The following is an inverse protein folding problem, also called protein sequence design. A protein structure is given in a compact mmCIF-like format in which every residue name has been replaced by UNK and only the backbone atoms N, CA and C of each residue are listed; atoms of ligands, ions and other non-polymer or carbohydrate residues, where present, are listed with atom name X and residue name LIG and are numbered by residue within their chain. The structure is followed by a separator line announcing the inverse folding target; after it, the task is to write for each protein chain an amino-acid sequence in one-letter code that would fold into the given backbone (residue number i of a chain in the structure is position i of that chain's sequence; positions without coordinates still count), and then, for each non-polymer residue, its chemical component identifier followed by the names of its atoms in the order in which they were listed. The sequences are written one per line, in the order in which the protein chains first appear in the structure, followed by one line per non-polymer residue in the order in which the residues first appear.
data_IF_825621905278
#
_entry.id   IF_825621905278
#
_cell.length_a   1.000
_cell.length_b   1.000
_cell.length_c   1.000
_cell.angle_alpha   90.00
_cell.angle_beta   90.00
_cell.angle_gamma   90.00
#
_symmetry.space_group_name_H-M   'P 1'
#
loop_
_entity.id
_entity.type
_entity.pdbx_description
1 polymer ?
#
# COMPACT_ATOMS: atom_id res chain seq x y z
N UNK A 1 7.49 -32.16 1.78
CA UNK A 1 6.58 -32.93 2.92
C UNK A 1 6.66 -34.37 2.22
N UNK A 2 6.36 -34.83 1.35
CA UNK A 2 6.14 -36.04 0.00
C UNK A 2 7.47 -36.56 -0.44
N UNK A 3 8.41 -35.62 -0.45
CA UNK A 3 9.79 -35.90 -0.83
C UNK A 3 10.11 -35.52 -2.16
N UNK A 4 9.07 -34.75 -2.90
CA UNK A 4 8.85 -34.65 -4.67
C UNK A 4 9.27 -33.32 -4.51
N UNK A 5 9.15 -32.67 -5.88
CA UNK A 5 8.97 -31.10 -6.47
C UNK A 5 10.40 -30.69 -5.84
N UNK A 6 10.72 -29.15 -5.62
CA UNK A 6 11.98 -28.48 -5.22
C UNK A 6 11.06 -27.52 -4.03
N UNK A 7 12.25 -27.19 -3.26
CA UNK A 7 12.18 -26.60 -1.99
C UNK A 7 13.39 -25.48 -1.91
N UNK A 8 13.03 -24.13 -1.11
CA UNK A 8 14.14 -23.46 -1.44
C UNK A 8 14.82 -23.50 0.24
N UNK A 9 15.94 -23.34 0.68
CA UNK A 9 16.41 -23.53 1.88
C UNK A 9 17.65 -22.42 1.69
N UNK A 10 17.62 -21.26 2.77
CA UNK A 10 18.26 -20.54 3.03
C UNK A 10 19.18 -19.79 1.65
N UNK A 11 18.23 -19.40 0.91
CA UNK A 11 18.16 -19.14 -0.52
C UNK A 11 18.80 -20.22 -1.59
N UNK A 12 19.08 -21.59 -1.74
CA UNK A 12 19.54 -22.22 -2.59
C UNK A 12 18.08 -23.52 -2.06
N UNK A 13 18.19 -23.79 -4.07
CA UNK A 13 16.93 -24.48 -4.47
C UNK A 13 17.36 -25.87 -4.62
N UNK A 14 16.68 -26.62 -3.98
CA UNK A 14 16.98 -28.26 -3.65
C UNK A 14 15.88 -29.06 -4.17
N UNK A 15 15.89 -30.11 -4.86
CA UNK A 15 15.46 -31.10 -4.48
C UNK A 15 14.35 -31.39 -3.35
N UNK A 16 13.07 -31.54 -3.54
CA UNK A 16 12.28 -32.21 -2.46
C UNK A 16 12.87 -33.48 -1.85
N UNK A 17 13.46 -34.22 -1.85
CA UNK A 17 13.96 -35.50 -1.41
C UNK A 17 15.40 -34.67 -0.62
N UNK A 18 16.70 -33.85 -1.02
CA UNK A 18 17.59 -33.18 -0.57
C UNK A 18 16.96 -32.32 0.54
N UNK A 19 15.77 -31.73 0.48
CA UNK A 19 15.27 -30.76 1.49
C UNK A 19 14.71 -31.86 3.07
N UNK A 20 14.07 -32.93 2.49
CA UNK A 20 13.56 -33.36 3.23
C UNK A 20 14.79 -33.45 4.45
N UNK A 21 15.87 -34.18 3.72
CA UNK A 21 16.98 -34.89 4.21
C UNK A 21 17.97 -34.09 4.89
N UNK A 22 18.30 -32.80 4.83
CA UNK A 22 18.96 -31.33 5.43
C UNK A 22 17.80 -31.10 6.59
N UNK A 23 16.40 -31.11 6.19
CA UNK A 23 15.49 -30.44 7.62
C UNK A 23 15.46 -31.80 8.30
N UNK A 24 16.26 -33.26 8.73
CA UNK A 24 16.04 -34.02 9.16
C UNK A 24 14.65 -35.12 8.98
N UNK A 25 13.81 -35.02 8.02
CA UNK A 25 12.52 -35.33 8.29
C UNK A 25 12.05 -36.35 6.83
N UNK A 26 11.43 -37.41 7.49
CA UNK A 26 10.90 -38.36 6.48
C UNK A 26 9.63 -38.32 5.82
N UNK A 27 10.10 -38.65 4.27
CA UNK A 27 8.78 -38.42 3.36
C UNK A 27 7.34 -38.51 3.67
N UNK A 28 6.57 -38.76 3.74
CA UNK A 28 4.96 -38.55 4.48
C UNK A 28 4.40 -39.28 3.33
N UNK A 29 3.86 -40.71 3.85
CA UNK A 29 2.93 -41.72 2.85
C UNK A 29 1.35 -40.86 2.93
N UNK A 30 0.87 -40.72 1.95
CA UNK A 30 -0.29 -39.91 2.03
C UNK A 30 -1.01 -40.82 2.08
N UNK A 31 -2.15 -41.14 2.79
CA UNK A 31 -3.35 -41.94 3.24
C UNK A 31 -4.61 -40.93 2.04
N UNK A 32 -5.55 -42.38 2.46
CA UNK A 32 -6.98 -41.59 1.76
C UNK A 32 -7.45 -40.52 2.28
N UNK A 33 -7.77 -39.71 1.15
CA UNK A 33 -8.26 -37.87 1.11
C UNK A 33 -7.06 -37.07 1.26
N UNK A 34 -6.06 -37.56 2.05
CA UNK A 34 -4.94 -36.54 2.40
C UNK A 34 -4.59 -35.61 1.08
N UNK A 35 -3.99 -36.25 0.11
CA UNK A 35 -3.44 -35.72 -1.23
C UNK A 35 -4.46 -34.42 -1.52
N UNK A 36 -5.92 -34.87 -1.60
CA UNK A 36 -6.88 -33.61 -2.15
C UNK A 36 -7.32 -32.84 -1.06
N UNK A 37 -6.92 -33.17 0.39
CA UNK A 37 -7.09 -32.22 1.45
C UNK A 37 -6.01 -30.83 1.59
N UNK A 38 -4.82 -31.45 0.85
CA UNK A 38 -3.80 -31.01 0.76
C UNK A 38 -4.30 -29.62 -0.37
N UNK A 39 -4.19 -29.88 -1.14
CA UNK A 39 -4.58 -29.08 -2.59
C UNK A 39 -5.57 -28.48 -3.02
N UNK A 40 -6.74 -29.13 -2.56
CA UNK A 40 -8.15 -28.59 -2.58
C UNK A 40 -8.36 -27.05 -1.38
N UNK A 41 -8.80 -26.29 -1.98
CA UNK A 41 -8.86 -24.88 -1.31
C UNK A 41 -8.32 -23.77 -1.77
N UNK A 42 -8.44 -22.47 -0.71
CA UNK A 42 -7.87 -20.99 -1.18
C UNK A 42 -6.42 -20.88 -0.74
N UNK A 43 -6.24 -21.67 -0.10
CA UNK A 43 -4.75 -21.06 0.89
C UNK A 43 -3.66 -20.10 0.04
N UNK A 44 -3.72 -20.52 -1.57
CA UNK A 44 -2.58 -19.68 -1.98
C UNK A 44 -3.05 -18.26 -1.95
N UNK A 45 -4.47 -17.83 -2.67
CA UNK A 45 -5.03 -16.53 -3.01
C UNK A 45 -4.81 -16.44 -1.59
N UNK A 46 -5.28 -16.59 -0.49
CA UNK A 46 -5.48 -16.23 0.54
C UNK A 46 -4.09 -15.75 1.19
N UNK A 47 -3.25 -16.57 1.19
CA UNK A 47 -1.58 -16.30 1.94
C UNK A 47 -1.18 -15.50 1.27
N UNK A 48 -1.48 -14.92 -0.54
CA UNK A 48 -0.42 -13.88 -1.31
C UNK A 48 -1.64 -12.56 -0.55
N UNK A 49 -2.95 -13.02 -0.64
CA UNK A 49 -3.69 -11.48 -0.25
C UNK A 49 -3.66 -11.32 0.99
N UNK A 50 -3.27 -12.01 2.19
CA UNK A 50 -2.90 -11.60 3.14
C UNK A 50 -2.15 -10.79 3.53
N UNK A 51 -0.78 -11.34 2.98
CA UNK A 51 0.58 -10.17 2.86
C UNK A 51 -0.08 -8.80 2.36
N UNK A 52 -0.20 -9.38 1.24
CA UNK A 52 -0.90 -8.00 0.32
C UNK A 52 -2.22 -6.95 1.70
N UNK A 53 -2.67 -7.28 2.19
CA UNK A 53 -3.36 -6.56 3.07
C UNK A 53 -3.07 -6.58 4.16
N UNK A 54 -2.18 -6.88 4.77
CA UNK A 54 -0.90 -6.67 6.22
C UNK A 54 -0.09 -5.15 5.45
N UNK A 55 0.81 -5.35 4.51
CA UNK A 55 1.14 -4.17 3.83
C UNK A 55 0.48 -3.15 3.39
N UNK A 56 -1.03 -3.20 3.03
CA UNK A 56 -1.89 -1.84 2.47
C UNK A 56 -2.34 -1.41 4.34
N UNK A 57 -2.36 -2.43 5.02
CA UNK A 57 -2.94 -1.15 6.98
C UNK A 57 -1.38 -0.64 7.11
N UNK A 58 -0.12 -1.43 6.82
CA UNK A 58 0.73 0.02 6.79
C UNK A 58 0.42 1.02 6.18
N UNK A 59 0.51 0.85 4.89
CA UNK A 59 0.51 1.96 3.55
C UNK A 59 -0.58 2.77 4.03
N UNK A 60 -1.89 2.37 4.35
CA UNK A 60 -2.85 3.91 4.97
C UNK A 60 -2.16 4.72 5.88
N UNK A 61 -1.49 4.53 6.42
CA UNK A 61 -1.14 5.51 7.67
C UNK A 61 0.33 5.94 6.90
N UNK A 62 0.74 5.25 6.49
CA UNK A 62 2.81 5.96 5.53
C UNK A 62 1.71 6.66 4.73
N UNK A 63 0.79 6.80 4.01
CA UNK A 63 -0.08 7.61 2.71
C UNK A 63 -0.27 8.82 3.19
N UNK A 64 -0.93 9.19 4.91
CA UNK A 64 -1.33 10.06 5.30
C UNK A 64 -0.07 11.16 5.73
N UNK A 65 1.22 10.17 6.46
CA UNK A 65 2.05 10.80 7.10
C UNK A 65 3.14 11.52 5.30
N UNK A 66 3.06 10.80 4.54
CA UNK A 66 3.99 11.26 3.33
C UNK A 66 2.67 12.90 2.83
N UNK A 67 1.56 12.44 2.92
CA UNK A 67 1.01 13.64 2.18
C UNK A 67 0.65 14.89 3.49
N UNK A 68 0.91 14.42 4.50
CA UNK A 68 1.08 15.44 5.71
C UNK A 68 2.45 16.69 5.63
N UNK A 69 2.98 15.64 4.84
CA UNK A 69 4.75 16.43 4.77
C UNK A 69 4.26 17.23 3.29
N UNK A 70 3.88 16.73 2.74
CA UNK A 70 3.64 17.32 1.21
C UNK A 70 2.55 18.66 1.36
N UNK A 71 1.56 18.12 2.59
CA UNK A 71 0.44 19.58 2.90
C UNK A 71 1.37 20.65 3.52
N UNK A 72 2.65 20.66 4.09
CA UNK A 72 3.33 21.63 5.09
C UNK A 72 4.00 21.94 4.29
N UNK A 73 4.52 21.30 3.19
CA UNK A 73 5.19 21.90 1.56
C UNK A 73 4.42 22.81 0.85
N UNK A 74 2.70 22.49 0.59
CA UNK A 74 2.16 23.56 -0.22
C UNK A 74 1.52 24.60 0.98
N UNK A 75 2.07 24.61 2.37
CA UNK A 75 0.86 25.74 3.16
C UNK A 75 -0.79 25.37 3.08
N UNK A 76 -0.79 24.30 3.69
CA UNK A 76 -2.20 23.54 3.31
C UNK A 76 -3.42 24.44 4.59
N UNK A 77 -4.74 24.08 4.41
CA UNK A 77 -6.05 25.30 4.81
C UNK A 77 -6.15 24.40 5.81
N UNK A 78 -5.77 24.20 6.84
CA UNK A 78 -5.54 22.48 8.06
C UNK A 78 -7.23 22.27 8.16
N UNK A 79 -8.72 23.48 7.97
CA UNK A 79 -9.68 23.83 8.13
C UNK A 79 -9.73 22.32 7.52
N UNK A 80 -9.78 21.92 6.19
CA UNK A 80 -10.20 21.19 5.54
C UNK A 80 -10.40 19.73 6.17
N UNK A 81 -9.95 19.66 6.74
CA UNK A 81 -9.36 18.14 7.81
C UNK A 81 -10.05 18.50 9.65
N UNK A 82 -11.33 19.54 9.65
CA UNK A 82 -11.57 19.72 11.01
C UNK A 82 -13.21 18.51 11.04
N UNK A 83 -12.97 18.14 12.05
CA UNK A 83 -14.03 17.41 12.71
C UNK A 83 -15.04 17.41 12.54
N UNK A 84 -15.89 18.29 12.09
CA UNK A 84 -17.34 18.90 12.33
C UNK A 84 -17.51 18.23 10.86
N UNK A 85 -16.59 18.89 9.57
CA UNK A 85 -16.93 18.38 8.64
C UNK A 85 -17.22 16.44 8.09
N UNK A 86 -15.56 16.16 8.79
CA UNK A 86 -15.68 14.89 8.52
C UNK A 86 -17.36 13.41 9.42
N UNK A 87 -17.60 14.22 10.45
CA UNK A 87 -18.96 13.96 11.08
C UNK A 87 -19.79 13.86 10.52
N UNK A 88 -20.06 15.27 9.88
CA UNK A 88 -21.07 15.29 9.11
C UNK A 88 -21.61 14.58 7.60
N UNK A 89 -20.38 13.59 7.59
CA UNK A 89 -20.19 12.33 6.08
C UNK A 89 -19.92 11.28 6.42
N UNK A 90 -19.19 10.83 8.08
CA UNK A 90 -19.67 10.17 8.47
C UNK A 90 -18.87 8.75 8.29
N UNK A 91 -18.19 8.65 7.09
CA UNK A 91 -17.25 7.01 6.65
C UNK A 91 -15.98 7.31 7.81
N UNK A 92 -16.16 5.91 8.73
CA UNK A 92 -15.06 5.47 9.35
C UNK A 92 -13.82 6.10 8.60
N UNK A 93 -13.21 5.42 7.91
CA UNK A 93 -12.26 5.64 7.32
C UNK A 93 -12.06 7.25 6.83
N UNK A 94 -12.73 8.02 6.57
CA UNK A 94 -12.67 9.40 6.46
C UNK A 94 -11.98 10.40 7.69
N UNK A 95 -13.01 9.82 9.05
CA UNK A 95 -12.98 10.01 10.11
C UNK A 95 -11.31 9.83 10.75
N UNK A 96 -10.91 8.64 10.40
CA UNK A 96 -9.53 8.54 11.00
C UNK A 96 -8.50 9.08 10.20
N UNK A 97 -8.65 8.82 8.65
CA UNK A 97 -7.66 9.58 8.06
C UNK A 97 -7.81 11.24 8.70
N UNK A 98 -9.04 12.15 8.92
CA UNK A 98 -8.58 13.32 9.28
C UNK A 98 -8.03 13.66 10.67
N UNK A 99 -8.04 12.55 11.40
CA UNK A 99 -8.01 13.00 12.82
C UNK A 99 -6.35 12.44 12.82
N UNK A 100 -5.90 11.44 11.86
CA UNK A 100 -4.47 11.37 11.56
C UNK A 100 -3.97 12.73 11.06
N UNK A 101 -4.66 13.05 10.12
CA UNK A 101 -3.77 14.61 9.08
C UNK A 101 -3.97 15.76 10.93
N UNK A 102 -4.91 16.02 11.40
CA UNK A 102 -4.41 16.91 12.88
C UNK A 102 -3.77 16.97 13.50
N UNK A 103 -3.17 15.03 13.90
CA UNK A 103 -2.31 15.04 15.30
C UNK A 103 -1.17 15.31 14.24
N UNK A 104 -0.43 14.41 12.94
CA UNK A 104 0.68 14.97 11.87
C UNK A 104 0.95 16.58 11.92
N UNK A 105 -0.40 17.42 11.28
CA UNK A 105 0.21 18.96 11.87
C UNK A 105 -0.09 19.22 12.85
N UNK A 106 -0.56 19.21 13.64
CA UNK A 106 -0.22 19.48 14.88
C UNK A 106 0.75 20.66 15.70
N UNK A 107 0.91 21.89 15.90
CA UNK A 107 2.08 22.79 15.96
C UNK A 107 2.76 22.70 14.47
N UNK A 108 2.01 22.85 13.28
CA UNK A 108 3.13 23.44 11.94
C UNK A 108 2.96 24.95 11.88
N UNK A 109 4.25 25.47 11.94
CA UNK A 109 4.45 26.82 11.12
C UNK A 109 3.99 26.72 9.87
N UNK A 110 4.12 25.96 8.96
CA UNK A 110 3.37 25.95 7.20
C UNK A 110 1.87 25.79 6.87
N UNK A 111 1.41 25.01 7.66
CA UNK A 111 0.10 24.46 7.12
C UNK A 111 -0.79 25.54 8.59
N UNK A 112 -1.57 26.03 8.13
CA UNK A 112 -2.67 26.88 9.59
C UNK A 112 -3.96 26.60 8.82
N UNK A 113 -5.10 27.23 9.62
CA UNK A 113 -6.66 27.09 9.48
C UNK A 113 -6.89 28.63 8.30
N UNK A 114 -6.06 29.42 8.35
CA UNK A 114 -5.83 30.92 7.43
C UNK A 114 -4.39 31.12 6.40
N UNK A 115 -4.17 30.92 5.14
CA UNK A 115 -3.27 30.84 4.60
C UNK A 115 -4.03 32.33 3.73
N UNK A 116 -3.06 33.30 4.06
CA UNK A 116 -3.43 34.54 3.19
C UNK A 116 -3.17 34.23 1.74
N UNK A 117 -4.09 34.90 0.94
CA UNK A 117 -4.18 34.79 -0.89
C UNK A 117 -4.88 33.45 -1.16
N UNK A 118 -4.65 32.70 -0.12
CA UNK A 118 -5.53 31.14 -0.62
C UNK A 118 -6.67 30.74 0.35
N UNK A 119 -7.76 30.81 -0.60
CA UNK A 119 -9.25 30.54 -0.46
C UNK A 119 -9.21 28.87 0.06
N UNK A 120 -8.97 28.26 -0.79
CA UNK A 120 -8.83 26.75 -1.06
C UNK A 120 -7.60 25.71 -1.30
N UNK A 121 -7.54 24.64 -0.88
CA UNK A 121 -6.24 23.86 -1.37
C UNK A 121 -6.73 23.40 -2.95
N UNK A 122 -6.39 22.55 -3.58
CA UNK A 122 -6.46 21.66 -4.53
C UNK A 122 -6.66 20.20 -3.85
N UNK A 123 -7.86 19.31 -4.87
CA UNK A 123 -8.18 18.36 -4.44
C UNK A 123 -6.94 17.28 -4.11
N UNK A 124 -5.83 16.73 -4.26
CA UNK A 124 -4.96 16.26 -3.95
C UNK A 124 -4.60 16.58 -2.84
N UNK A 125 -4.90 17.75 -1.64
CA UNK A 125 -4.34 18.03 -0.64
C UNK A 125 -6.05 18.29 0.19
N UNK A 126 -6.74 18.99 -0.37
CA UNK A 126 -8.07 19.02 0.24
C UNK A 126 -8.92 18.15 0.67
N UNK A 127 -8.77 16.85 -0.23
CA UNK A 127 -9.93 16.26 -0.51
C UNK A 127 -9.20 14.30 0.14
N UNK A 128 -7.39 14.37 0.63
CA UNK A 128 -7.09 13.47 1.46
C UNK A 128 -8.01 13.00 2.06
N UNK A 129 -8.41 13.48 3.24
CA UNK A 129 -9.55 12.31 4.03
C UNK A 129 -10.81 11.23 3.39
N UNK A 130 -11.21 11.93 1.78
CA UNK A 130 -12.43 11.30 1.56
C UNK A 130 -11.55 10.51 0.73
N UNK A 131 -10.87 10.33 0.06
CA UNK A 131 -9.67 9.90 -1.35
C UNK A 131 -9.03 8.75 0.05
N UNK A 132 -8.38 9.06 0.50
CA UNK A 132 -7.34 8.39 1.66
C UNK A 132 -8.48 7.15 2.52
N UNK A 133 -9.70 8.13 3.08
CA UNK A 133 -10.54 7.74 3.57
C UNK A 133 -11.45 5.80 3.00
N UNK A 134 -11.68 6.39 2.07
CA UNK A 134 -12.62 5.37 0.71
C UNK A 134 -11.78 4.16 0.88
N UNK A 135 -10.26 4.31 0.55
CA UNK A 135 -9.61 3.27 0.22
C UNK A 135 -9.24 2.70 1.58
N UNK A 136 -9.44 3.41 3.12
CA UNK A 136 -9.17 2.56 4.32
C UNK A 136 -9.89 1.89 4.47
N UNK A 137 -11.52 2.29 4.10
CA UNK A 137 -12.46 1.21 4.57
C UNK A 137 -12.87 0.01 3.40
N UNK A 138 -11.88 0.19 2.18
CA UNK A 138 -11.70 -1.04 1.37
C UNK A 138 -10.76 -1.44 2.17
N UNK A 139 -9.25 -1.62 2.58
CA UNK A 139 -8.56 -2.64 3.08
C UNK A 139 -9.34 -3.30 4.34
N UNK A 140 -10.18 -2.57 4.99
CA UNK A 140 -10.78 -2.97 6.26
C UNK A 140 -11.76 -4.17 5.73
N UNK A 141 -12.45 -3.98 4.75
CA UNK A 141 -13.03 -5.06 4.39
C UNK A 141 -12.40 -6.37 3.78
N UNK A 142 -11.07 -6.02 3.18
CA UNK A 142 -10.35 -7.24 2.64
C UNK A 142 -9.31 -7.81 3.88
N UNK A 143 -9.12 -6.77 4.72
CA UNK A 143 -8.82 -7.69 6.11
C UNK A 143 -9.76 -8.77 6.95
N UNK A 144 -11.62 -8.17 7.07
CA UNK A 144 -12.34 -8.98 7.75
C UNK A 144 -12.56 -10.35 6.85
N UNK A 145 -12.74 -9.95 5.47
CA UNK A 145 -12.67 -11.30 4.52
C UNK A 145 -11.75 -12.26 4.54
N UNK A 146 -10.02 -11.88 5.05
CA UNK A 146 -9.13 -12.65 4.75
C UNK A 146 -9.00 -13.31 6.49
N UNK A 147 -9.46 -12.33 7.17
CA UNK A 147 -9.59 -12.53 8.43
C UNK A 147 -10.27 -14.23 8.72
N UNK A 148 -11.60 -14.07 7.86
CA UNK A 148 -12.53 -15.43 7.48
C UNK A 148 -11.92 -16.29 7.20
N UNK A 149 -11.11 -16.36 6.17
CA UNK A 149 -11.04 -16.72 5.35
C UNK A 149 -10.00 -17.98 5.74
N UNK A 150 -8.56 -17.19 6.24
CA UNK A 150 -7.64 -18.18 6.90
C UNK A 150 -8.11 -19.07 8.24
N UNK A 151 -9.28 -19.01 8.68
CA UNK A 151 -10.21 -19.82 10.13
C UNK A 151 -10.95 -21.03 8.95
N UNK A 152 -11.33 -21.02 8.02
CA UNK A 152 -12.37 -21.92 7.29
C UNK A 152 -11.98 -23.16 7.00
N UNK A 153 -12.72 -24.20 6.70
CA UNK A 153 -12.59 -24.91 6.21
C UNK A 153 -12.78 -24.98 4.80
N UNK A 154 -11.69 -25.12 3.80
CA UNK A 154 -11.79 -24.57 2.18
C UNK A 154 -12.00 -26.09 1.49
N UNK A 155 -11.35 -27.25 1.90
CA UNK A 155 -11.16 -28.56 1.46
C UNK A 155 -12.25 -29.50 1.20
N UNK A 156 -12.30 -30.14 0.51
CA UNK A 156 -13.61 -31.15 -0.12
C UNK A 156 -13.20 -32.55 -0.03
N UNK A 157 -14.19 -33.41 -0.20
CA UNK A 157 -15.02 -33.53 0.85
C UNK A 157 -15.29 -32.95 2.01
N UNK A 158 -16.16 -32.87 2.85
CA UNK A 158 -16.22 -32.59 4.36
C UNK A 158 -16.39 -34.00 4.91
N UNK A 159 -15.98 -34.31 5.87
CA UNK A 159 -16.07 -35.38 6.67
C UNK A 159 -17.02 -34.06 8.07
N UNK A 160 -17.84 -35.44 8.85
CA UNK A 160 -18.50 -34.61 9.64
C UNK A 160 -18.36 -36.02 10.66
N UNK A 161 -17.66 -36.61 11.34
CA UNK A 161 -17.89 -37.57 12.05
C UNK A 161 -18.95 -37.82 13.05
N UNK A 162 -18.97 -36.72 14.11
CA UNK A 162 -20.24 -37.01 14.90
C UNK A 162 -21.50 -37.26 14.40
N UNK A 163 -21.76 -36.62 12.87
CA UNK A 163 -22.73 -37.38 12.30
C UNK A 163 -22.71 -38.26 11.27
N UNK A 164 -21.50 -38.90 11.55
CA UNK A 164 -21.24 -40.50 10.32
C UNK A 164 -21.78 -39.82 9.14
N UNK A 165 -21.03 -38.69 8.54
CA UNK A 165 -21.70 -38.13 7.12
C UNK A 165 -20.49 -37.44 6.52
N UNK A 166 -20.41 -37.19 5.54
CA UNK A 166 -19.40 -37.09 4.21
C UNK A 166 -20.37 -36.45 3.17
N UNK A 167 -20.06 -35.14 3.13
CA UNK A 167 -21.00 -34.52 2.32
C UNK A 167 -20.35 -33.65 0.98
N UNK A 168 -20.18 -33.69 -0.04
CA UNK A 168 -19.52 -32.69 -0.91
C UNK A 168 -20.20 -31.32 -1.17
N UNK A 169 -19.56 -30.22 -0.80
CA UNK A 169 -20.05 -28.96 -1.42
C UNK A 169 -18.79 -28.00 -2.08
N UNK A 170 -18.62 -26.96 -2.57
CA UNK A 170 -18.10 -26.15 -3.22
C UNK A 170 -17.18 -25.10 -2.21
N UNK A 171 -16.85 -25.40 -0.76
CA UNK A 171 -15.84 -24.63 -0.37
C UNK A 171 -14.47 -23.99 -0.42
N UNK A 172 -13.99 -24.98 -1.61
CA UNK A 172 -12.66 -24.47 -2.14
C UNK A 172 -13.09 -23.22 -3.03
N UNK A 173 -14.02 -22.93 -3.50
CA UNK A 173 -14.40 -22.13 -4.44
C UNK A 173 -14.31 -20.51 -3.87
N UNK A 174 -13.01 -19.81 -4.35
CA UNK A 174 -12.54 -18.85 -3.31
C UNK A 174 -13.08 -17.38 -4.52
N UNK A 175 -14.51 -17.45 -4.71
CA UNK A 175 -15.00 -16.03 -5.18
C UNK A 175 -14.94 -15.04 -4.05
N UNK A 176 -15.82 -15.20 -2.65
CA UNK A 176 -15.26 -14.01 -1.62
C UNK A 176 -13.96 -13.28 -1.78
N UNK A 177 -13.24 -14.48 -2.05
CA UNK A 177 -11.42 -13.58 -1.63
C UNK A 177 -11.61 -12.96 -2.83
N UNK A 178 -11.95 -13.52 -4.27
CA UNK A 178 -11.59 -12.68 -5.57
C UNK A 178 -12.22 -11.28 -5.85
N UNK A 179 -13.17 -11.04 -5.28
CA UNK A 179 -13.93 -10.23 -5.28
C UNK A 179 -12.86 -8.72 -4.03
N UNK A 180 -12.98 -9.68 -3.38
CA UNK A 180 -11.82 -9.01 -1.66
C UNK A 180 -10.75 -8.46 -2.53
N UNK A 181 -9.92 -8.90 -2.96
CA UNK A 181 -8.84 -8.65 -4.10
C UNK A 181 -8.68 -7.58 -4.98
N UNK A 182 -9.84 -8.29 -5.74
CA UNK A 182 -9.98 -6.90 -6.63
C UNK A 182 -10.27 -5.24 -6.22
N UNK A 183 -11.12 -5.56 -5.16
CA UNK A 183 -11.55 -4.41 -4.47
C UNK A 183 -10.45 -3.85 -3.72
N UNK A 184 -9.34 -4.57 -2.59
CA UNK A 184 -8.14 -4.11 -2.39
C UNK A 184 -7.54 -3.38 -3.44
N UNK A 185 -6.94 -4.15 -4.64
CA UNK A 185 -6.49 -3.72 -5.59
C UNK A 185 -6.39 -2.14 -5.95
N UNK A 186 -7.78 -2.02 -6.53
CA UNK A 186 -8.58 -1.04 -7.21
C UNK A 186 -8.32 0.32 -5.74
N UNK A 187 -8.81 -0.07 -4.56
CA UNK A 187 -7.92 1.00 -3.37
C UNK A 187 -7.04 0.97 -3.46
N UNK A 188 -5.71 0.49 -3.24
CA UNK A 188 -4.51 0.55 -3.10
C UNK A 188 -3.83 1.69 -4.47
N UNK A 189 -4.49 1.21 -5.64
CA UNK A 189 -4.25 2.14 -6.87
C UNK A 189 -4.87 3.77 -6.53
N UNK A 190 -5.45 4.04 -5.81
CA UNK A 190 -5.65 5.49 -5.45
C UNK A 190 -5.24 6.24 -4.44
N UNK A 191 -4.59 5.46 -3.81
CA UNK A 191 -3.26 6.18 -3.22
C UNK A 191 -1.99 6.73 -3.64
N UNK A 192 -1.45 5.29 -4.74
CA UNK A 192 -0.66 5.74 -5.55
C UNK A 192 -1.04 7.24 -6.37
N UNK A 193 -2.48 7.10 -7.25
CA UNK A 193 -2.61 7.83 -8.39
C UNK A 193 -2.85 9.38 -7.70
N UNK A 194 -3.25 9.87 -6.25
CA UNK A 194 -3.08 10.86 -5.26
C UNK A 194 -1.88 11.75 -5.07
N UNK A 195 -1.28 10.15 -4.96
CA UNK A 195 0.34 10.49 -4.60
C UNK A 195 1.32 11.26 -5.07
N UNK A 196 1.06 10.57 -6.62
CA UNK A 196 1.57 11.20 -7.65
C UNK A 196 0.77 12.46 -7.75
N UNK A 197 -0.32 12.76 -8.11
CA UNK A 197 -0.70 14.13 -7.79
C UNK A 197 -0.08 15.14 -7.09
N UNK A 198 -0.27 14.98 -6.07
CA UNK A 198 0.75 15.38 -4.72
C UNK A 198 2.32 15.77 -5.00
N UNK A 199 2.81 14.72 -6.04
CA UNK A 199 4.29 14.75 -6.35
C UNK A 199 4.57 16.10 -7.78
N UNK A 200 3.10 16.02 -8.40
CA UNK A 200 3.47 17.14 -9.63
C UNK A 200 2.97 18.19 -9.33
N UNK A 201 2.49 19.08 -8.09
CA UNK A 201 2.27 19.98 -7.07
C UNK A 201 4.05 20.13 -6.80
N UNK A 202 4.44 19.24 -6.57
CA UNK A 202 5.68 19.91 -5.72
C UNK A 202 6.81 20.24 -6.77
N UNK A 203 7.14 19.39 -7.87
CA UNK A 203 8.07 19.78 -9.00
C UNK A 203 7.19 20.82 -10.16
N UNK A 204 6.08 21.18 -10.18
CA UNK A 204 5.48 21.99 -10.95
C UNK A 204 5.91 23.37 -10.35
N UNK A 205 6.57 24.20 -10.92
CA UNK A 205 6.67 25.86 -10.49
C UNK A 205 5.45 26.75 -10.69
N UNK A 206 4.21 26.41 -11.42
CA UNK A 206 3.37 27.03 -11.51
C UNK A 206 2.02 26.76 -9.95
N UNK A 207 2.71 25.52 -9.31
CA UNK A 207 2.03 24.95 -8.19
C UNK A 207 2.34 24.58 -7.22
N UNK A 208 3.84 24.81 -7.05
CA UNK A 208 4.95 24.55 -5.68
C UNK A 208 5.20 25.54 -5.19
N UNK A 209 4.15 26.93 -4.87
CA UNK A 209 4.32 27.92 -4.74
C UNK A 209 5.98 28.82 -4.20
N UNK A 210 6.41 28.87 -5.97
CA UNK A 210 7.44 29.80 -5.99
C UNK A 210 8.47 28.69 -5.77
N UNK A 211 9.01 27.38 -5.34
CA UNK A 211 10.18 27.03 -4.88
C UNK A 211 10.26 26.27 -7.12
N UNK A 212 12.46 26.36 -6.91
CA UNK A 212 12.24 26.01 -7.89
C UNK A 212 11.92 24.82 -9.20
N UNK A 213 11.48 25.13 -10.65
CA UNK A 213 11.22 24.12 -11.35
C UNK A 213 11.88 22.91 -11.01
N UNK A 214 10.99 21.89 -10.76
CA UNK A 214 12.01 20.35 -10.81
C UNK A 214 12.65 19.96 -9.52
N UNK A 215 11.90 21.35 -8.44
CA UNK A 215 13.08 21.04 -6.84
C UNK A 215 14.30 21.02 -7.44
N UNK A 216 15.06 21.94 -8.62
CA UNK A 216 16.16 21.92 -8.71
C UNK A 216 17.02 23.06 -8.74
N UNK A 217 18.02 23.12 -8.17
CA UNK A 217 18.14 24.74 -7.11
C UNK A 217 18.87 25.61 -8.20
N UNK A 218 19.59 25.17 -9.43
CA UNK A 218 20.21 25.58 -10.66
C UNK A 218 19.36 24.33 -11.83
N UNK A 219 17.91 25.39 -12.12
CA UNK A 219 16.97 24.62 -12.86
C UNK A 219 17.69 24.86 -14.48
N UNK A 220 17.86 24.32 -15.96
CA UNK A 220 18.26 24.25 -16.82
C UNK A 220 19.52 23.29 -17.30
N UNK A 221 20.05 23.50 -16.04
CA UNK A 221 21.61 23.00 -15.77
C UNK A 221 21.75 21.43 -15.17
N UNK A 222 20.48 21.56 -14.36
CA UNK A 222 20.08 20.53 -13.82
C UNK A 222 18.53 20.01 -13.83
N UNK A 223 18.06 18.83 -14.27
CA UNK A 223 16.75 18.08 -14.48
C UNK A 223 15.99 18.13 -12.82
N UNK A 224 17.20 17.70 -11.83
CA UNK A 224 16.54 17.86 -10.75
C UNK A 224 15.10 16.25 -10.35
N UNK A 225 13.68 16.68 -9.52
CA UNK A 225 13.37 15.57 -9.72
C UNK A 225 11.93 15.10 -10.76
N UNK A 226 12.38 15.66 -12.40
CA UNK A 226 11.81 15.95 -13.38
C UNK A 226 11.46 14.39 -13.72
N UNK A 227 12.54 13.20 -13.66
CA UNK A 227 12.50 11.77 -14.28
C UNK A 227 12.05 11.10 -12.99
N UNK A 228 12.25 11.62 -11.61
CA UNK A 228 11.59 10.82 -10.88
C UNK A 228 9.99 11.24 -10.89
N UNK A 229 9.30 12.09 -10.94
CA UNK A 229 8.44 12.30 -11.34
C UNK A 229 7.39 11.52 -12.96
N UNK A 230 8.46 10.95 -13.85
CA UNK A 230 7.87 10.15 -14.64
C UNK A 230 8.36 8.46 -14.14
N UNK A 231 8.50 8.02 -13.71
CA UNK A 231 8.64 7.03 -12.74
C UNK A 231 7.33 6.69 -11.89
N UNK A 232 6.95 7.50 -11.01
CA UNK A 232 5.61 7.53 -10.41
C UNK A 232 4.78 8.30 -11.35
N UNK A 233 4.85 8.48 -12.20
CA UNK A 233 3.26 8.51 -12.81
C UNK A 233 3.26 7.00 -13.67
N UNK A 234 4.44 6.85 -14.39
CA UNK A 234 4.56 5.17 -14.96
C UNK A 234 4.13 4.21 -14.29
N UNK A 235 4.12 4.19 -12.93
CA UNK A 235 3.70 3.28 -11.99
C UNK A 235 2.26 3.77 -11.80
N UNK A 236 1.93 4.62 -11.78
CA UNK A 236 0.08 5.17 -11.92
C UNK A 236 -0.51 4.45 -12.54
N UNK A 237 -0.15 4.88 -13.91
CA UNK A 237 -0.85 4.44 -14.83
C UNK A 237 -0.36 2.81 -15.01
N UNK A 238 0.57 1.85 -14.62
CA UNK A 238 0.66 0.82 -14.43
C UNK A 238 -0.35 -0.18 -13.57
N UNK A 239 -0.84 0.94 -12.54
CA UNK A 239 -1.86 0.15 -12.08
C UNK A 239 -3.27 0.41 -12.06
N UNK A 240 -3.50 1.45 -12.96
CA UNK A 240 -5.11 1.51 -13.82
C UNK A 240 -5.27 0.28 -15.18
N UNK A 241 -3.91 -0.73 -15.33
CA UNK A 241 -4.73 -1.69 -16.07
C UNK A 241 -4.43 -2.57 -14.77
N UNK A 242 -3.73 -3.17 -14.25
CA UNK A 242 -3.12 -4.15 -13.02
C UNK A 242 -4.86 -3.81 -12.21
N UNK A 243 -5.58 -3.17 -12.26
CA UNK A 243 -6.97 -2.75 -11.64
C UNK A 243 -7.59 -3.33 -11.70
N UNK A 244 -8.25 -3.82 -13.31
CA UNK A 244 -8.86 -4.47 -13.91
C UNK A 244 -9.48 -5.51 -13.56
N UNK A 245 -10.77 -5.67 -13.19
CA UNK A 245 -11.04 -7.12 -11.70
C UNK A 245 -10.54 -8.28 -12.29
N UNK A 246 -9.60 -9.51 -11.91
CA UNK A 246 -10.13 -10.84 -12.08
C UNK A 246 -11.17 -11.75 -11.96
N UNK A 247 -12.00 -11.16 -11.16
CA UNK A 247 -13.31 -11.49 -10.30
C UNK A 247 -14.30 -12.24 -11.24
N UNK A 248 -14.49 -11.38 -12.51
CA UNK A 248 -15.19 -11.16 -13.24
C UNK A 248 -15.14 -12.24 -14.76
N UNK A 249 -13.84 -12.46 -14.54
CA UNK A 249 -13.61 -13.84 -15.32
C UNK A 249 -13.58 -15.10 -15.14
N UNK A 250 -13.81 -16.39 -15.80
CA UNK A 250 -14.52 -17.56 -15.37
C UNK A 250 -13.87 -18.62 -16.97
N UNK A 251 -12.96 -19.24 -16.98
CA UNK A 251 -12.66 -20.34 -18.69
C UNK A 251 -13.30 -21.93 -17.56
N UNK A 252 -14.11 -21.95 -18.49
CA UNK A 252 -14.29 -24.00 -18.34
C UNK A 252 -13.23 -24.37 -18.59
N UNK A 253 -12.83 -25.40 -17.59
CA UNK A 253 -11.88 -26.49 -17.35
C UNK A 253 -12.66 -28.03 -17.03
N UNK A 254 -12.07 -28.98 -17.19
CA UNK A 254 -11.94 -30.41 -16.90
C UNK A 254 -13.12 -30.80 -17.76
N UNK A 255 -13.15 -30.58 -18.84
CA UNK A 255 -14.34 -30.93 -19.60
C UNK A 255 -15.77 -30.47 -18.86
N UNK A 256 -15.49 -28.86 -18.69
CA UNK A 256 -17.10 -28.48 -18.35
C UNK A 256 -17.48 -28.95 -16.02
N UNK A 257 -16.96 -29.57 -15.73
CA UNK A 257 -16.52 -30.50 -14.33
C UNK A 257 -16.74 -28.64 -13.57
N UNK A 258 -15.61 -28.33 -13.84
CA UNK A 258 -14.90 -26.84 -13.44
C UNK A 258 -15.91 -25.68 -14.39
N UNK A 259 -16.69 -25.38 -14.94
CA UNK A 259 -17.64 -24.62 -15.50
C UNK A 259 -17.83 -22.94 -14.75
N UNK A 260 -17.51 -23.07 -13.79
CA UNK A 260 -17.26 -21.94 -13.51
C UNK A 260 -16.11 -21.77 -11.98
N UNK A 261 -15.09 -20.61 -12.39
CA UNK A 261 -14.06 -20.45 -10.99
C UNK A 261 -13.67 -18.98 -11.01
N UNK A 262 -13.02 -18.59 -9.47
CA UNK A 262 -12.89 -17.12 -9.07
C UNK A 262 -12.05 -16.64 -9.76
N UNK A 263 -10.86 -16.90 -10.28
CA UNK A 263 -9.63 -16.69 -10.57
C UNK A 263 -9.01 -15.31 -9.60
N UNK A 264 -8.95 -15.70 -8.02
CA UNK A 264 -8.67 -15.38 -6.60
C UNK A 264 -7.34 -15.16 -6.77
N UNK A 265 -6.48 -16.02 -7.58
CA UNK A 265 -5.27 -15.76 -7.20
C UNK A 265 -4.68 -15.01 -8.23
N UNK A 266 -4.99 -14.52 -9.58
CA UNK A 266 -5.19 -13.81 -9.93
C UNK A 266 -5.24 -12.75 -9.65
N UNK A 267 -6.29 -12.55 -8.68
CA UNK A 267 -6.62 -11.01 -7.88
C UNK A 267 -5.78 -10.83 -6.62
N UNK A 268 -5.12 -11.66 -6.00
CA UNK A 268 -4.58 -11.60 -4.96
C UNK A 268 -2.97 -10.65 -5.19
N UNK A 269 -2.34 -11.56 -6.54
CA UNK A 269 -1.23 -11.18 -6.97
C UNK A 269 -1.06 -9.80 -7.43
N UNK A 270 -1.93 -9.92 -8.36
CA UNK A 270 -2.47 -7.72 -8.81
C UNK A 270 -2.37 -6.97 -7.98
N UNK A 271 -3.25 -7.21 -6.53
CA UNK A 271 -3.15 -6.35 -5.32
C UNK A 271 -1.79 -6.28 -4.84
N UNK A 272 -0.93 -7.51 -4.77
CA UNK A 272 0.33 -7.45 -4.31
C UNK A 272 1.14 -6.37 -5.02
N UNK A 273 1.19 -6.58 -6.71
CA UNK A 273 1.59 -5.76 -7.21
C UNK A 273 1.58 -4.44 -6.86
N UNK A 274 0.15 -4.12 -7.17
CA UNK A 274 -0.55 -2.47 -7.19
C UNK A 274 0.17 -1.84 -5.61
N UNK A 275 0.09 -2.93 -4.41
CA UNK A 275 0.79 -2.12 -3.64
C UNK A 275 2.11 -2.01 -3.40
N UNK A 276 3.22 -2.53 -4.14
CA UNK A 276 4.60 -2.38 -4.24
C UNK A 276 4.87 -1.24 -5.23
N UNK A 277 4.04 -0.90 -6.18
CA UNK A 277 3.67 0.03 -6.96
C UNK A 277 3.59 1.42 -6.24
N UNK A 278 2.77 1.21 -5.13
CA UNK A 278 1.89 2.40 -4.71
C UNK A 278 3.07 2.83 -3.27
N UNK A 279 3.64 1.73 -2.75
CA UNK A 279 4.94 2.29 -1.80
C UNK A 279 5.88 3.05 -2.80
N UNK A 280 6.23 2.58 -3.32
CA UNK A 280 7.26 3.03 -4.77
C UNK A 280 6.98 4.74 -4.86
N UNK A 281 5.29 4.85 -5.20
CA UNK A 281 4.74 6.33 -6.08
C UNK A 281 5.10 6.98 -4.52
N UNK A 282 4.43 6.45 -3.15
CA UNK A 282 4.86 7.54 -1.86
C UNK A 282 6.20 7.55 -1.76
N UNK A 283 7.16 6.81 -1.95
CA UNK A 283 8.49 6.98 -1.83
C UNK A 283 8.91 8.14 -2.38
N UNK A 284 8.87 8.07 -3.79
CA UNK A 284 8.98 8.85 -4.83
C UNK A 284 8.28 10.49 -4.07
N UNK A 285 7.17 10.55 -3.73
CA UNK A 285 6.42 11.90 -3.19
C UNK A 285 7.10 12.18 -1.50
N UNK A 286 7.63 11.22 -0.81
CA UNK A 286 8.37 11.66 0.42
C UNK A 286 9.71 12.44 0.24
N UNK A 287 10.47 11.71 -1.22
CA UNK A 287 11.55 12.22 -1.31
C UNK A 287 11.68 13.85 -1.94
N UNK A 288 10.42 13.72 -2.95
CA UNK A 288 10.23 15.02 -3.46
C UNK A 288 9.68 16.30 -2.11
N UNK A 289 8.97 15.51 -1.43
CA UNK A 289 8.46 16.72 -0.17
C UNK A 289 9.79 16.67 1.23
N UNK A 290 10.50 15.92 1.13
CA UNK A 290 11.74 16.34 2.12
C UNK A 290 12.63 17.50 0.72
N UNK A 291 12.70 17.04 0.02
CA UNK A 291 13.32 17.81 -0.91
C UNK A 291 12.64 19.50 -0.85
N UNK A 292 11.69 19.79 -1.37
CA UNK A 292 10.81 20.90 -1.02
C UNK A 292 10.91 21.48 0.56
N UNK A 293 10.85 20.82 1.63
CA UNK A 293 11.00 21.26 2.86
C UNK A 293 12.21 21.68 3.58
N UNK A 294 13.39 21.05 2.55
CA UNK A 294 14.82 21.95 2.71
C UNK A 294 15.25 23.03 2.33
N UNK A 295 14.02 23.25 1.51
CA UNK A 295 14.14 24.88 0.51
C UNK A 295 13.34 25.84 1.41
N UNK A 296 12.44 24.95 2.07
CA UNK A 296 11.42 26.16 2.34
C UNK A 296 12.02 26.67 4.14
N UNK A 297 12.57 25.49 4.25
CA UNK A 297 12.79 25.57 6.46
C UNK A 297 12.35 24.32 7.25
N UNK A 298 12.83 23.55 7.30
CA UNK A 298 12.12 22.30 8.15
C UNK A 298 12.42 23.26 9.85
N UNK A 299 12.55 23.85 10.18
CA UNK A 299 12.60 24.30 11.58
C UNK A 299 10.99 24.62 11.60
N UNK A 300 10.42 24.61 10.96
CA UNK A 300 8.76 25.34 10.55
C UNK A 300 7.50 24.34 10.40
N UNK A 301 8.04 22.92 10.29
CA UNK A 301 7.56 21.60 10.58
C UNK A 301 6.62 21.69 11.80
N UNK A 302 5.71 21.17 11.94
CA UNK A 302 5.09 20.06 13.07
C UNK A 302 6.00 19.12 13.62
N UNK A 303 5.66 19.11 14.59
CA UNK A 303 7.11 17.70 15.56
C UNK A 303 6.88 16.34 14.62
N UNK A 304 5.96 16.13 14.49
CA UNK A 304 5.70 14.87 14.18
C UNK A 304 6.03 14.89 12.47
N UNK A 305 6.11 15.50 11.51
CA UNK A 305 6.30 15.83 9.95
C UNK A 305 8.20 15.83 10.32
N UNK A 306 7.92 16.24 11.23
CA UNK A 306 9.85 17.17 11.68
C UNK A 306 10.55 15.66 11.45
N UNK A 307 9.92 14.62 12.65
CA UNK A 307 10.93 13.37 12.92
C UNK A 307 10.82 12.69 11.58
N UNK A 308 9.92 12.46 11.16
CA UNK A 308 10.08 11.45 9.55
C UNK A 308 10.63 12.52 8.91
N UNK A 309 11.03 13.77 8.51
CA UNK A 309 11.67 14.88 8.08
C UNK A 309 13.65 14.44 8.16
N UNK A 310 13.55 14.59 9.54
CA UNK A 310 14.90 14.33 10.15
C UNK A 310 15.58 12.74 10.02
N UNK A 311 14.20 11.78 10.02
CA UNK A 311 14.63 10.39 9.47
C UNK A 311 14.69 9.92 8.09
N UNK A 312 14.40 10.84 7.27
CA UNK A 312 14.88 10.78 5.68
C UNK A 312 16.07 11.47 5.40
N UNK A 313 16.19 12.49 5.68
CA UNK A 313 17.42 13.40 5.90
C UNK A 313 19.01 12.38 6.43
N UNK A 314 19.18 11.80 7.53
CA UNK A 314 19.48 10.91 7.73
C UNK A 314 20.58 9.27 6.74
N UNK A 315 19.36 9.37 5.45
CA UNK A 315 19.55 8.97 5.03
C UNK A 315 19.53 9.19 3.13
N UNK A 316 19.05 10.21 3.31
CA UNK A 316 18.83 10.91 1.80
C UNK A 316 19.14 12.35 1.97
N UNK A 317 20.41 13.00 1.42
CA UNK A 317 20.36 14.57 1.55
C UNK A 317 19.71 14.98 1.05
N UNK A 318 20.24 16.51 1.00
CA UNK A 318 19.71 17.50 -0.32
C UNK A 318 20.27 17.17 -1.18
N UNK A 319 19.22 17.55 -2.39
CA UNK A 319 19.85 17.37 -4.15
C UNK A 319 19.72 18.75 -4.16
N UNK A 320 21.88 19.15 -4.51
CA UNK A 320 21.93 20.33 -4.77
C UNK A 320 22.14 20.88 -6.15
N UNK A 321 22.35 19.43 -7.00
CA UNK A 321 22.62 19.03 -8.63
C UNK A 321 22.43 17.43 -8.55
N UNK A 322 22.29 17.53 -10.26
CA UNK A 322 21.62 16.14 -10.64
C UNK A 322 23.25 15.05 -9.76
N UNK A 323 21.78 13.90 -9.16
CA UNK A 323 22.56 12.30 -9.19
C UNK A 323 21.60 11.68 -9.53
N UNK A 324 22.31 10.42 -9.18
CA UNK A 324 21.86 9.26 -9.55
C UNK A 324 20.69 8.48 -8.70
N UNK A 325 19.52 9.34 -9.58
CA UNK A 325 18.36 9.55 -8.36
C UNK A 325 17.56 8.07 -8.06
N UNK A 326 17.25 6.87 -8.67
CA UNK A 326 16.99 5.75 -8.61
C UNK A 326 17.46 4.87 -7.14
N UNK A 327 19.25 5.54 -6.86
CA UNK A 327 19.77 5.28 -5.68
C UNK A 327 19.04 5.91 -4.86
N UNK A 328 18.68 6.94 -4.47
CA UNK A 328 18.11 7.87 -3.40
C UNK A 328 16.82 7.68 -3.53
N UNK A 329 15.85 7.34 -4.24
CA UNK A 329 14.26 6.33 -4.32
C UNK A 329 14.34 5.20 -3.34
N UNK A 330 15.17 4.41 -4.22
CA UNK A 330 15.61 3.23 -3.78
C UNK A 330 15.76 3.15 -1.54
N UNK A 331 16.21 3.77 -1.51
CA UNK A 331 16.54 4.52 0.03
C UNK A 331 15.27 5.11 0.65
N UNK A 332 14.32 5.83 0.34
CA UNK A 332 13.09 6.73 0.51
C UNK A 332 11.69 4.89 0.70
N UNK A 333 12.16 3.97 -0.67
CA UNK A 333 11.38 3.05 -0.64
C UNK A 333 11.58 2.04 0.90
N UNK A 334 13.05 2.11 0.97
CA UNK A 334 13.31 0.91 2.41
C UNK A 334 12.73 1.70 3.87
N UNK A 335 12.86 3.32 3.50
CA UNK A 335 12.13 3.85 4.99
C UNK A 335 10.62 3.59 5.03
N UNK A 336 9.76 3.43 4.01
CA UNK A 336 8.23 3.30 3.83
C UNK A 336 8.35 1.69 4.34
N UNK A 337 9.02 0.93 3.53
CA UNK A 337 8.70 -0.74 3.63
C UNK A 337 8.78 -0.87 4.79
N UNK A 338 10.33 -0.50 5.32
CA UNK A 338 10.25 -1.23 6.81
C UNK A 338 9.33 -0.37 8.16
N UNK A 339 8.90 0.70 7.75
CA UNK A 339 7.52 1.02 8.47
C UNK A 339 8.07 2.55 9.89
N UNK A 340 9.84 2.61 9.02
CA UNK A 340 10.49 3.50 9.89
C UNK A 340 9.85 5.55 9.28
N UNK A 341 9.38 5.20 8.32
CA UNK A 341 8.17 6.72 8.48
C UNK A 341 7.53 6.30 9.21
N UNK A 342 6.61 5.45 9.73
CA UNK A 342 5.80 5.35 10.79
C UNK A 342 5.75 5.68 11.82
N UNK A 343 6.78 4.54 12.39
CA UNK A 343 7.74 4.93 13.53
C UNK A 343 8.29 6.54 14.22
N UNK A 344 8.24 6.85 12.82
CA UNK A 344 9.46 8.10 13.05
C UNK A 344 8.02 9.25 13.52
N UNK A 345 6.53 9.09 12.48
CA UNK A 345 5.87 10.25 12.97
C UNK A 345 5.08 9.66 14.42
N UNK A 346 4.87 8.58 14.88
CA UNK A 346 4.36 7.93 15.80
C UNK A 346 4.72 7.88 17.48
N UNK A 347 6.20 8.16 17.19
CA UNK A 347 6.98 8.24 18.40
C UNK A 347 6.53 9.92 18.85
N UNK A 348 6.19 10.83 17.89
CA UNK A 348 5.88 11.74 18.59
C UNK A 348 4.18 12.16 18.23
N UNK A 349 3.21 11.55 17.87
CA UNK A 349 1.88 12.35 17.76
C UNK A 349 1.12 11.06 18.15
N UNK A 350 2.10 9.69 18.69
CA UNK A 350 1.39 8.66 19.47
C UNK A 350 0.55 7.59 18.23
N UNK A 351 0.05 6.91 18.54
CA UNK A 351 -0.58 5.82 17.01
C UNK A 351 -1.40 6.32 16.26
N UNK A 352 -1.42 5.93 15.37
CA UNK A 352 -2.11 6.51 14.17
C UNK A 352 -3.14 5.72 13.97
N UNK A 353 -4.43 6.37 13.36
CA UNK A 353 -6.02 5.07 13.01
C UNK A 353 -5.51 4.28 12.05
#
# INVERSE_FOLDING_TARGET
MIGEGKAEDKGEALSGAEAMRRAELEPVRLLAKEGLALINGTQIMTAVGALAVYGAQKLVKTADIVAALTCEAQTCITGAFDERVHRLRAHPGQIACAENLRKLLYGSGLSKENVEGKVQDAYSIRCIPQIHGASRDAVAYAAEAVTREINAVTDNPLIFPDEDDVLSGGNFHGQPMALAFDFLGIAIAEFADVSERRTERLVNPYLNNNLPAFLAPNGGLNSGFMIAQYAAAALVSENKILAHPASVDSIPSSANQEDHVSMGTIAARKAAEILENAERVLAIELFAAGQALSMIGAERLAPATRAVFDALRKEVPFVEKDVVMYEQIGKCERLVASGAVLAAAESVCGALN
#
